data_IF_835185758596
#
_entry.id   IF_835185758596
#
_cell.length_a   1.000
_cell.length_b   1.000
_cell.length_c   1.000
_cell.angle_alpha   90.00
_cell.angle_beta   90.00
_cell.angle_gamma   90.00
#
_symmetry.space_group_name_H-M   'P 1'
#
loop_
_entity.id
_entity.type
_entity.pdbx_description
1 polymer ?
#
# COMPACT_ATOMS: atom_id res chain seq x y z
N UNK A 1 -7.17 -12.00 12.32
CA UNK A 1 -6.57 -11.02 11.57
C UNK A 1 -6.16 -12.12 10.28
N UNK A 2 -5.97 -12.29 9.37
CA UNK A 2 -5.25 -13.31 8.28
C UNK A 2 -3.95 -12.53 8.32
N UNK A 3 -2.79 -13.63 8.04
CA UNK A 3 -1.83 -12.98 8.05
C UNK A 3 -0.74 -13.90 7.47
N UNK A 4 -0.29 -13.45 6.23
CA UNK A 4 0.53 -14.49 5.20
C UNK A 4 1.74 -13.98 4.62
N UNK A 5 2.31 -15.11 3.73
CA UNK A 5 3.74 -14.77 3.15
C UNK A 5 3.66 -13.98 2.11
N UNK A 6 4.15 -13.02 1.24
CA UNK A 6 4.67 -13.16 0.08
C UNK A 6 5.95 -12.85 -0.57
N UNK A 7 6.47 -13.82 -1.54
CA UNK A 7 7.99 -13.82 -2.28
C UNK A 7 7.87 -11.78 -2.51
N UNK A 8 9.19 -11.71 -3.60
CA UNK A 8 8.81 -10.59 -4.44
C UNK A 8 8.04 -11.40 -5.79
N UNK A 9 7.51 -9.89 -5.66
CA UNK A 9 6.65 -9.87 -7.05
C UNK A 9 5.22 -10.93 -7.12
N UNK A 10 5.15 -11.19 -5.81
CA UNK A 10 3.99 -12.16 -5.82
C UNK A 10 2.36 -10.93 -5.14
N UNK A 11 1.72 -11.13 -5.25
CA UNK A 11 0.61 -10.44 -5.16
C UNK A 11 -0.69 -10.89 -4.48
N UNK A 12 -1.64 -10.14 -3.64
CA UNK A 12 -2.39 -10.70 -3.00
C UNK A 12 -3.38 -9.91 -3.05
N UNK A 13 -5.09 -10.82 -3.59
CA UNK A 13 -5.92 -9.61 -3.82
C UNK A 13 -6.86 -9.88 -2.81
N UNK A 14 -7.58 -8.59 -2.80
CA UNK A 14 -8.06 -8.12 -2.11
C UNK A 14 -9.72 -7.34 -2.62
N UNK A 15 -10.65 -8.59 -1.84
CA UNK A 15 -12.28 -8.29 -2.45
C UNK A 15 -12.49 -8.13 -3.88
N UNK A 16 -11.43 -8.57 -4.88
CA UNK A 16 -11.26 -8.90 -6.49
C UNK A 16 -11.67 -7.54 -7.02
N UNK A 17 -11.15 -6.17 -6.18
CA UNK A 17 -10.56 -5.71 -7.03
C UNK A 17 -9.51 -4.30 -6.48
N UNK A 18 -8.59 -4.79 -5.60
CA UNK A 18 -7.78 -4.37 -4.73
C UNK A 18 -6.78 -5.77 -4.88
N UNK A 19 -5.06 -5.29 -5.49
CA UNK A 19 -4.06 -6.11 -6.01
C UNK A 19 -3.11 -5.15 -5.19
N UNK A 20 -2.37 -5.81 -4.11
CA UNK A 20 -1.15 -5.56 -3.06
C UNK A 20 -0.20 -6.29 -3.84
N UNK A 21 0.63 -5.74 -4.40
CA UNK A 21 1.89 -6.41 -4.93
C UNK A 21 3.54 -6.38 -4.27
N UNK A 22 4.29 -7.56 -3.36
CA UNK A 22 5.47 -6.92 -3.35
C UNK A 22 6.41 -6.45 -4.04
N UNK A 23 6.96 -5.36 -4.22
CA UNK A 23 7.40 -4.46 -5.02
C UNK A 23 9.14 -4.55 -5.14
N UNK A 24 9.59 -4.63 -3.93
CA UNK A 24 10.98 -4.89 -3.06
C UNK A 24 10.80 -4.98 -1.94
N UNK A 25 12.34 -5.81 -1.43
CA UNK A 25 12.29 -6.24 -0.05
C UNK A 25 13.68 -5.72 0.08
N UNK A 26 14.00 -5.12 0.77
CA UNK A 26 14.78 -4.79 1.52
C UNK A 26 15.28 -4.98 3.26
N UNK A 27 16.18 -5.04 3.21
CA UNK A 27 16.54 -5.62 4.68
C UNK A 27 15.71 -4.97 5.94
N UNK A 28 15.61 -3.71 5.82
CA UNK A 28 14.36 -2.99 6.81
C UNK A 28 13.03 -3.22 6.68
N UNK A 29 13.01 -3.20 5.22
CA UNK A 29 11.56 -2.87 4.73
C UNK A 29 11.02 -3.70 3.69
N UNK A 30 9.71 -3.20 3.29
CA UNK A 30 8.89 -3.95 2.22
C UNK A 30 8.81 -3.05 1.30
N UNK A 31 8.57 -2.80 0.10
CA UNK A 31 8.16 -1.78 -0.71
C UNK A 31 6.48 -2.34 -1.09
N UNK A 32 5.12 -2.40 -1.09
CA UNK A 32 4.10 -2.57 -1.60
C UNK A 32 3.56 -1.81 -2.36
N UNK A 33 3.03 -1.81 -3.36
CA UNK A 33 2.48 -1.78 -4.82
C UNK A 33 0.82 -1.88 -4.72
N UNK A 34 -0.04 -0.61 -4.42
CA UNK A 34 -1.28 -1.23 -4.20
C UNK A 34 -2.20 -0.21 -5.74
N UNK A 35 -2.92 -1.18 -5.96
CA UNK A 35 -3.80 -0.84 -7.19
C UNK A 35 -5.43 -1.05 -6.49
N UNK A 36 -6.08 -0.36 -7.19
CA UNK A 36 -7.68 -0.06 -6.48
C UNK A 36 -7.87 0.49 -7.28
N UNK A 37 -9.69 0.88 -6.99
CA UNK A 37 -10.22 1.06 -8.37
C UNK A 37 -10.51 2.89 -7.65
N UNK A 38 -10.56 3.83 -8.41
CA UNK A 38 -10.43 5.48 -7.94
C UNK A 38 -11.70 5.78 -6.92
N UNK A 39 -12.61 4.79 -6.63
CA UNK A 39 -13.47 5.21 -5.96
C UNK A 39 -13.21 4.65 -4.33
N UNK A 40 -11.65 3.84 -4.39
CA UNK A 40 -11.12 3.52 -3.30
C UNK A 40 -9.81 4.31 -2.57
N UNK A 41 -9.81 4.99 -1.97
CA UNK A 41 -8.68 5.61 -1.63
C UNK A 41 -8.04 5.23 -0.83
N UNK A 42 -6.77 5.16 -0.77
CA UNK A 42 -5.51 4.44 -0.11
C UNK A 42 -4.71 5.17 0.15
N UNK A 43 -4.65 5.20 1.71
CA UNK A 43 -3.56 5.81 2.49
C UNK A 43 -2.70 5.41 3.52
N UNK A 44 -1.49 5.56 3.62
CA UNK A 44 -0.99 5.48 4.80
C UNK A 44 -1.01 5.41 5.95
N UNK A 45 -1.40 5.34 7.05
CA UNK A 45 -1.75 5.19 8.22
C UNK A 45 -1.74 6.65 8.70
N UNK A 46 -0.07 7.11 8.77
CA UNK A 46 -0.22 8.03 9.11
C UNK A 46 -0.66 9.17 8.57
N UNK A 47 -1.24 9.04 7.09
CA UNK A 47 -1.26 10.47 6.46
C UNK A 47 -3.16 10.25 6.51
N UNK A 48 -3.70 9.23 6.87
CA UNK A 48 -5.29 9.05 6.99
C UNK A 48 -5.77 10.52 7.47
N UNK A 49 -7.09 10.74 7.00
CA UNK A 49 -7.75 12.00 7.03
C UNK A 49 -8.16 11.79 8.69
N UNK A 50 -7.61 13.31 9.16
CA UNK A 50 -7.80 13.51 11.10
C UNK A 50 -6.48 12.60 11.78
N UNK A 51 -5.99 11.67 11.14
CA UNK A 51 -4.82 11.02 11.83
C UNK A 51 -3.51 12.29 12.17
N UNK A 52 -3.16 12.40 13.20
CA UNK A 52 -2.22 13.77 13.09
C UNK A 52 -1.30 13.34 13.20
N UNK A 53 0.03 13.46 11.92
CA UNK A 53 1.24 13.29 11.89
C UNK A 53 2.25 14.38 10.94
N UNK A 54 2.99 14.52 10.90
CA UNK A 54 3.46 15.27 10.62
C UNK A 54 4.40 15.08 9.47
N UNK A 55 4.79 14.68 8.64
CA UNK A 55 5.53 13.75 7.78
C UNK A 55 4.95 13.90 6.89
N UNK A 56 5.69 13.96 5.73
CA UNK A 56 5.44 13.59 5.10
C UNK A 56 5.00 13.23 4.04
N UNK A 57 4.21 13.36 4.11
CA UNK A 57 3.59 13.05 3.35
C UNK A 57 3.49 13.12 1.80
N UNK A 58 4.41 13.45 1.81
CA UNK A 58 4.71 13.09 0.32
C UNK A 58 5.01 12.04 -0.60
N UNK A 59 5.58 11.33 0.27
CA UNK A 59 5.70 10.14 0.00
C UNK A 59 5.11 9.26 -0.50
N UNK A 60 4.51 8.76 -0.60
CA UNK A 60 3.79 8.05 -0.98
C UNK A 60 2.77 7.89 -1.46
N UNK A 61 2.20 8.87 -1.52
CA UNK A 61 1.23 8.81 -1.82
C UNK A 61 1.05 8.13 -3.25
N UNK A 62 1.81 9.01 -3.43
CA UNK A 62 1.62 9.19 -4.61
C UNK A 62 1.55 8.05 -5.18
N UNK A 63 2.04 7.05 -5.17
CA UNK A 63 2.96 6.24 -5.69
C UNK A 63 1.74 5.25 -4.87
N UNK A 64 1.37 5.54 -4.40
CA UNK A 64 0.94 4.55 -4.23
C UNK A 64 -0.71 3.99 -4.91
N UNK A 65 -1.11 4.80 -5.78
CA UNK A 65 -2.59 3.99 -6.00
C UNK A 65 -1.99 4.47 -7.44
N UNK A 66 -2.40 3.58 -8.16
CA UNK A 66 -1.92 3.45 -9.79
C UNK A 66 -3.52 3.24 -10.00
N UNK A 67 -3.93 3.84 -10.50
CA UNK A 67 -5.20 3.14 -11.05
C UNK A 67 -5.34 3.23 -12.00
#
# INVERSE_FOLDING_TARGET
MLVLSRKLNEKIVIDGEIVVTVVKIDRNQVRIGIEAPGHIPVYREEILPGYRHEMDELDEVAMTVDA
#
